data_IF_405999529765
#
_entry.id   IF_405999529765
#
_cell.length_a   1.000
_cell.length_b   1.000
_cell.length_c   1.000
_cell.angle_alpha   90.00
_cell.angle_beta   90.00
_cell.angle_gamma   90.00
#
_symmetry.space_group_name_H-M   'P 1'
#
loop_
_entity.id
_entity.type
_entity.pdbx_description
1 polymer ?
#
# COMPACT_ATOMS: atom_id res chain seq x y z
N UNK A 1 -8.48 -3.33 15.44
CA UNK A 1 -7.02 -3.00 15.14
C UNK A 1 -7.35 -1.94 13.79
N UNK A 2 -6.93 -0.63 13.46
CA UNK A 2 -7.60 0.47 12.81
C UNK A 2 -7.32 0.08 11.39
N UNK A 3 -8.06 0.21 10.35
CA UNK A 3 -7.72 0.88 8.97
C UNK A 3 -6.59 0.91 8.68
N UNK A 4 -5.89 1.82 9.60
CA UNK A 4 -4.22 2.70 8.89
C UNK A 4 -3.50 1.26 9.44
N UNK A 5 -3.81 0.73 10.42
CA UNK A 5 -2.05 0.07 11.39
C UNK A 5 -2.39 -1.60 10.08
N UNK A 6 -3.54 -1.87 9.77
CA UNK A 6 -4.19 -3.18 8.94
C UNK A 6 -2.86 -2.93 7.28
N UNK A 7 -3.49 -1.60 6.77
CA UNK A 7 -2.64 -0.74 5.38
C UNK A 7 -1.39 -0.19 5.77
N UNK A 8 -1.38 -0.23 6.73
CA UNK A 8 1.20 0.02 7.25
C UNK A 8 1.30 -0.78 6.73
N UNK A 9 0.51 -2.85 7.46
CA UNK A 9 1.12 -3.59 7.20
C UNK A 9 1.19 -3.79 5.65
N UNK A 10 0.27 -4.07 5.34
CA UNK A 10 0.37 -4.76 3.83
C UNK A 10 1.32 -3.36 2.88
N UNK A 11 1.29 -1.88 3.14
CA UNK A 11 2.10 -1.23 2.56
C UNK A 11 3.40 -1.97 3.03
N UNK A 12 3.85 -2.02 3.90
CA UNK A 12 5.48 -2.91 4.19
C UNK A 12 5.55 -3.93 3.45
N UNK A 13 4.29 -4.79 3.29
CA UNK A 13 4.71 -5.79 2.73
C UNK A 13 4.86 -5.87 0.88
N UNK A 14 3.98 -4.94 0.85
CA UNK A 14 4.21 -4.37 -1.04
C UNK A 14 5.63 -3.72 -0.93
N UNK A 15 6.07 -2.75 -0.51
CA UNK A 15 7.51 -2.12 -0.41
C UNK A 15 8.98 -3.56 -0.51
N UNK A 16 8.19 -4.69 0.56
CA UNK A 16 9.30 -5.81 0.75
C UNK A 16 9.15 -6.35 -0.23
N UNK A 17 8.06 -6.75 -0.91
CA UNK A 17 7.53 -7.57 -2.32
C UNK A 17 8.46 -6.95 -2.97
N UNK A 18 8.10 -5.73 -3.82
CA UNK A 18 8.56 -4.62 -5.02
C UNK A 18 10.42 -4.69 -4.61
N UNK A 19 10.82 -4.39 -3.33
CA UNK A 19 12.40 -4.60 -3.03
C UNK A 19 13.08 -5.86 -3.68
N UNK A 20 11.83 -7.10 -3.31
CA UNK A 20 12.37 -8.23 -3.01
C UNK A 20 12.11 -8.98 -4.67
N UNK A 21 10.84 -8.08 -5.44
CA UNK A 21 11.29 -8.20 -6.67
C UNK A 21 12.33 -7.87 -7.91
N UNK A 22 12.40 -6.79 -6.78
CA UNK A 22 13.84 -6.03 -8.10
C UNK A 22 14.81 -6.48 -7.55
N UNK A 23 15.51 -6.83 -6.22
CA UNK A 23 16.41 -8.30 -6.02
C UNK A 23 16.68 -9.12 -6.91
N UNK A 24 15.60 -10.71 -6.95
CA UNK A 24 15.36 -11.56 -7.68
C UNK A 24 15.97 -10.90 -8.90
N UNK A 25 15.53 -9.65 -9.88
CA UNK A 25 15.84 -9.21 -11.21
C UNK A 25 17.16 -8.85 -11.34
N UNK A 26 18.11 -8.59 -9.97
CA UNK A 26 19.47 -7.97 -10.28
C UNK A 26 20.31 -9.43 -9.96
N UNK A 27 19.85 -10.22 -8.92
CA UNK A 27 20.58 -11.41 -8.64
C UNK A 27 20.15 -12.90 -8.96
N UNK A 28 20.54 -13.65 -9.75
CA UNK A 28 19.87 -14.98 -9.49
C UNK A 28 21.29 -15.69 -8.74
N UNK A 29 19.79 -16.08 -6.94
CA UNK A 29 20.30 -17.37 -6.32
C UNK A 29 18.97 -17.38 -5.44
N UNK A 30 18.61 -18.48 -5.95
CA UNK A 30 18.28 -19.57 -4.67
C UNK A 30 18.78 -19.92 -3.70
N UNK A 31 18.13 -19.88 -2.49
CA UNK A 31 18.01 -21.50 -1.80
C UNK A 31 16.61 -21.87 -1.94
N UNK A 32 16.22 -23.05 -2.17
CA UNK A 32 15.22 -23.93 -1.16
C UNK A 32 15.61 -24.67 -0.23
N UNK A 33 15.03 -24.30 0.57
CA UNK A 33 14.90 -25.40 2.22
C UNK A 33 13.59 -25.01 3.03
N UNK A 34 12.78 -25.82 2.74
CA UNK A 34 12.00 -26.10 4.08
C UNK A 34 11.13 -25.14 4.74
N UNK A 35 10.06 -24.65 4.33
CA UNK A 35 8.68 -24.10 5.45
C UNK A 35 7.66 -24.11 4.58
N UNK A 36 7.09 -25.07 4.26
CA UNK A 36 5.68 -25.42 4.01
C UNK A 36 4.72 -24.28 4.32
N UNK A 37 4.87 -24.18 6.11
CA UNK A 37 3.78 -22.93 6.20
C UNK A 37 4.30 -21.23 6.84
N UNK A 38 6.06 -21.37 5.93
CA UNK A 38 5.99 -20.00 5.49
C UNK A 38 6.08 -20.05 4.04
N UNK A 39 6.05 -20.46 3.07
CA UNK A 39 5.62 -20.12 1.56
C UNK A 39 4.45 -19.62 1.30
N UNK A 40 3.09 -20.45 2.38
CA UNK A 40 2.05 -20.65 2.02
C UNK A 40 1.70 -18.98 2.59
N UNK A 41 1.86 -18.26 3.83
CA UNK A 41 1.68 -17.36 4.07
C UNK A 41 2.83 -16.16 3.54
N UNK A 42 3.83 -16.40 2.95
CA UNK A 42 4.64 -16.20 1.76
C UNK A 42 3.55 -15.55 0.53
N UNK A 43 2.84 -16.51 -0.10
CA UNK A 43 1.93 -16.77 -1.16
C UNK A 43 0.95 -15.79 -0.83
N UNK A 44 0.03 -16.19 -0.03
CA UNK A 44 -1.30 -15.05 0.44
C UNK A 44 -0.62 -13.81 0.67
N UNK A 45 -0.01 -13.07 1.37
CA UNK A 45 0.66 -11.85 1.67
C UNK A 45 0.88 -11.43 -0.27
N UNK A 46 1.62 -11.64 -1.13
CA UNK A 46 1.61 -11.52 -2.00
C UNK A 46 0.48 -11.38 -2.99
N UNK A 47 -0.50 -12.39 -3.01
CA UNK A 47 -1.59 -12.28 -3.52
C UNK A 47 -2.72 -11.18 -2.72
N UNK A 48 -2.73 -10.68 -1.24
CA UNK A 48 -2.84 -9.58 -0.87
C UNK A 48 -2.10 -8.52 -1.50
N UNK A 49 -1.52 -8.06 -1.36
CA UNK A 49 -0.26 -7.41 -1.51
C UNK A 49 -0.64 -6.91 -3.05
N UNK A 50 -0.99 -8.11 -4.35
CA UNK A 50 -1.53 -7.63 -5.73
C UNK A 50 -2.79 -7.31 -5.33
N UNK A 51 -4.17 -7.45 -4.32
CA UNK A 51 -5.30 -6.99 -4.68
C UNK A 51 -4.91 -5.35 -4.06
N UNK A 52 -4.12 -5.40 -2.88
CA UNK A 52 -3.85 -4.09 -2.61
C UNK A 52 -3.47 -2.92 -3.98
N UNK A 53 -2.37 -3.47 -4.21
CA UNK A 53 -1.97 -2.68 -5.82
C UNK A 53 -3.23 -2.80 -6.72
N UNK A 54 -3.98 -3.50 -7.42
CA UNK A 54 -5.17 -3.15 -8.06
C UNK A 54 -5.76 -2.53 -7.85
N UNK A 55 -6.37 -2.27 -6.42
CA UNK A 55 -7.47 -1.59 -5.81
C UNK A 55 -6.95 -0.28 -5.49
N UNK A 56 -5.84 -0.16 -5.35
CA UNK A 56 -4.55 1.29 -5.26
C UNK A 56 -5.21 2.08 -7.19
N UNK A 57 -4.68 1.10 -8.02
CA UNK A 57 -4.78 1.31 -9.54
C UNK A 57 -5.26 1.92 -10.08
N UNK A 58 -6.77 1.67 -9.41
CA UNK A 58 -8.18 1.66 -9.62
C UNK A 58 -9.18 2.72 -9.63
N UNK A 59 -7.96 3.91 -8.06
CA UNK A 59 -8.37 5.09 -7.83
C UNK A 59 -7.86 6.08 -8.47
N UNK A 60 -8.34 7.18 -8.63
CA UNK A 60 -7.95 8.65 -9.11
C UNK A 60 -6.84 9.05 -8.64
N UNK A 61 -6.25 9.91 -9.54
CA UNK A 61 -4.53 9.67 -9.45
C UNK A 61 -4.12 10.49 -8.10
N UNK A 62 -5.50 11.43 -7.27
CA UNK A 62 -5.18 12.34 -6.60
C UNK A 62 -5.57 11.65 -5.58
N UNK A 63 -6.12 10.82 -5.27
CA UNK A 63 -6.81 10.11 -4.16
C UNK A 63 -5.55 8.83 -4.03
N UNK A 64 -5.44 8.32 -4.72
CA UNK A 64 -4.05 6.93 -5.08
C UNK A 64 -3.20 7.87 -4.19
N UNK A 65 -2.41 9.32 -4.91
CA UNK A 65 -1.21 10.08 -4.49
C UNK A 65 -1.22 10.21 -3.03
N UNK A 66 -2.67 10.41 -2.56
CA UNK A 66 -2.95 10.92 -1.15
C UNK A 66 -2.54 9.80 -0.18
N UNK A 67 -3.44 8.47 -0.60
CA UNK A 67 -3.04 7.44 0.12
C UNK A 67 -1.70 7.53 0.49
N UNK A 68 -0.46 6.94 -0.55
CA UNK A 68 0.80 6.73 -1.50
C UNK A 68 1.71 7.65 -0.17
N UNK A 69 1.50 9.51 0.01
CA UNK A 69 2.05 10.16 0.60
C UNK A 69 1.69 9.64 2.41
N UNK A 70 0.32 9.63 2.75
CA UNK A 70 -0.35 9.33 4.12
C UNK A 70 0.70 8.17 4.40
N UNK A 71 0.42 6.85 4.19
CA UNK A 71 1.10 5.70 4.52
C UNK A 71 2.28 4.63 4.16
N UNK A 72 2.75 5.45 2.56
CA UNK A 72 4.07 5.21 1.97
C UNK A 72 5.39 5.87 2.66
N UNK A 73 4.88 7.02 2.76
CA UNK A 73 5.75 8.52 2.35
C UNK A 73 5.83 8.60 4.39
N UNK A 74 4.79 7.81 5.14
CA UNK A 74 4.53 8.38 5.99
C UNK A 74 4.23 9.71 6.95
N UNK A 75 3.84 10.52 5.87
CA UNK A 75 3.50 12.15 5.67
C UNK A 75 2.88 12.52 6.66
N UNK A 76 2.85 13.68 7.64
CA UNK A 76 1.75 14.29 8.56
C UNK A 76 1.18 15.11 7.48
N UNK A 77 -0.35 15.47 7.82
CA UNK A 77 -1.46 16.24 7.09
C UNK A 77 -0.79 17.44 6.56
N UNK A 78 -0.31 17.93 7.82
CA UNK A 78 0.52 19.50 7.46
C UNK A 78 1.36 19.33 6.54
N UNK A 79 2.08 18.02 6.29
CA UNK A 79 3.39 17.97 5.52
C UNK A 79 2.85 18.24 4.05
N UNK A 80 1.81 17.15 3.69
CA UNK A 80 1.19 16.79 2.43
C UNK A 80 0.04 18.34 1.91
N UNK A 81 -0.48 19.18 2.84
CA UNK A 81 -0.89 20.09 3.03
C UNK A 81 0.25 21.50 2.46
N UNK A 82 1.25 21.12 3.04
CA UNK A 82 2.23 22.05 2.56
C UNK A 82 2.82 22.08 0.71
N UNK A 83 2.92 20.69 0.56
CA UNK A 83 3.77 20.03 -0.62
C UNK A 83 2.58 20.23 -1.87
N UNK A 84 0.87 20.30 -1.29
CA UNK A 84 -0.26 20.76 -2.15
C UNK A 84 -0.65 22.45 -2.52
N UNK A 85 0.19 22.72 -1.29
CA UNK A 85 -0.52 24.21 -1.32
C UNK A 85 -1.87 23.99 -0.95
N UNK A 86 -2.66 23.07 -0.23
CA UNK A 86 -3.47 22.79 0.55
C UNK A 86 -3.55 23.33 1.59
N UNK A 87 -4.92 23.35 2.38
CA UNK A 87 -5.32 23.12 3.75
C UNK A 87 -5.31 22.09 4.50
N UNK A 88 -5.01 21.69 5.61
CA UNK A 88 -4.87 20.71 6.24
C UNK A 88 -6.51 19.81 6.18
N UNK A 89 -7.50 20.81 6.56
CA UNK A 89 -8.77 20.18 6.30
C UNK A 89 -8.77 19.71 5.41
N UNK A 90 -8.65 20.36 3.63
CA UNK A 90 -8.83 19.74 2.67
C UNK A 90 -8.18 18.40 2.47
N UNK A 91 -7.33 18.58 3.21
CA UNK A 91 -6.57 16.79 3.22
C UNK A 91 -7.04 16.23 3.75
N UNK A 92 -7.58 16.00 4.39
CA UNK A 92 -8.44 15.33 5.73
C UNK A 92 -9.74 15.06 5.36
N UNK A 93 -10.37 15.68 4.40
CA UNK A 93 -11.27 15.53 3.63
C UNK A 93 -11.50 14.53 2.15
N UNK A 94 -10.06 14.79 1.54
CA UNK A 94 -9.91 13.97 0.28
C UNK A 94 -9.51 12.50 0.95
N UNK A 95 -8.39 12.35 2.10
CA UNK A 95 -8.11 11.21 2.70
C UNK A 95 -9.26 10.62 3.38
N UNK A 96 -10.43 10.97 3.46
CA UNK A 96 -10.87 10.51 4.08
C UNK A 96 -12.08 10.05 2.36
N UNK A 97 -12.68 10.42 1.70
CA UNK A 97 -13.02 10.03 0.21
C UNK A 97 -12.06 9.19 -0.28
N UNK A 98 -10.49 9.14 -0.49
CA UNK A 98 -9.57 8.29 -0.78
C UNK A 98 -9.70 6.86 -0.18
N UNK A 99 -9.78 7.20 1.10
CA UNK A 99 -10.18 5.39 2.44
C UNK A 99 -12.12 4.54 1.32
N UNK A 100 -12.62 5.61 1.35
CA UNK A 100 -13.67 5.25 0.92
C UNK A 100 -13.78 4.52 -0.33
N UNK A 101 -13.39 5.29 -1.32
CA UNK A 101 -13.04 4.71 -2.68
C UNK A 101 -11.98 3.49 -2.47
N UNK A 102 -10.89 3.49 -2.17
CA UNK A 102 -10.42 1.99 -1.60
C UNK A 102 -10.95 0.96 -1.25
N UNK A 103 -11.78 1.20 0.03
CA UNK A 103 -12.60 0.58 1.07
C UNK A 103 -13.43 -0.55 -0.65
N UNK A 104 -14.17 0.22 -1.21
CA UNK A 104 -14.89 -0.43 -2.35
C UNK A 104 -13.99 -0.63 -4.01
N UNK A 105 -13.14 -0.24 -4.19
CA UNK A 105 -11.84 -1.33 -5.17
C UNK A 105 -11.41 -2.05 -4.16
N UNK A 106 -11.32 -1.74 -2.58
CA UNK A 106 -10.99 -3.78 -2.77
C UNK A 106 -11.94 -4.63 -2.49
N UNK A 107 -13.06 -4.37 -2.12
CA UNK A 107 -14.07 -4.85 -1.40
C UNK A 107 -15.16 -5.66 -2.42
N UNK A 108 -15.44 -4.96 -3.56
CA UNK A 108 -16.06 -5.35 -4.91
C UNK A 108 -14.64 -6.07 -5.36
N UNK A 109 -15.31 -7.63 -5.03
CA UNK A 109 -14.83 -8.85 -5.26
C UNK A 109 -16.21 -9.96 -5.43
#
# INVERSE_FOLDING_TARGET
GSFHAWLCGIAANVLRNRLRSRRRRGGRQEPLDGDLGKEDRAVADRERAGRVAAALATLPDRYEAALRMKYLDRMSMAEMAAAWGQTEKAIESLLTRARAAFREAYGDD
#
